data_IF_684312220035
#
_entry.id   IF_684312220035
#
_cell.length_a   1.000
_cell.length_b   1.000
_cell.length_c   1.000
_cell.angle_alpha   90.00
_cell.angle_beta   90.00
_cell.angle_gamma   90.00
#
_symmetry.space_group_name_H-M   'P 1'
#
loop_
_entity.id
_entity.type
_entity.pdbx_description
1 polymer ?
#
# COMPACT_ATOMS: atom_id res chain seq x y z
N UNK A 1 7.62 0.52 10.31
CA UNK A 1 8.12 1.81 10.17
C UNK A 1 7.45 2.07 8.53
N UNK A 2 7.89 1.39 7.96
CA UNK A 2 8.07 1.87 6.23
C UNK A 2 5.96 1.78 6.27
N UNK A 3 5.35 1.20 7.00
CA UNK A 3 3.83 1.06 6.30
C UNK A 3 3.60 2.74 7.58
N UNK A 4 3.95 2.85 8.30
CA UNK A 4 3.91 3.91 9.05
C UNK A 4 4.16 5.44 8.38
N UNK A 5 4.81 5.25 7.33
CA UNK A 5 5.72 6.34 6.94
C UNK A 5 4.83 6.87 5.61
N UNK A 6 4.09 5.21 4.96
CA UNK A 6 3.22 5.66 4.09
C UNK A 6 2.10 5.97 4.03
N UNK A 7 1.27 5.63 5.54
CA UNK A 7 0.04 6.04 6.18
C UNK A 7 0.29 7.88 6.55
N UNK A 8 1.50 7.96 6.59
CA UNK A 8 1.56 9.48 7.07
C UNK A 8 2.16 10.54 6.05
N UNK A 9 2.42 9.89 4.78
CA UNK A 9 2.56 10.24 4.01
C UNK A 9 1.22 10.50 3.23
N UNK A 10 0.32 9.91 3.40
CA UNK A 10 -1.46 9.73 2.21
C UNK A 10 -2.27 10.38 3.66
N UNK A 11 -1.86 10.42 4.68
CA UNK A 11 -2.78 10.73 5.75
C UNK A 11 -3.57 12.30 5.45
N UNK A 12 -2.50 13.46 5.26
CA UNK A 12 -2.67 14.39 5.12
C UNK A 12 -4.42 14.69 3.72
N UNK A 13 -3.66 13.74 2.47
CA UNK A 13 -5.43 13.34 1.75
C UNK A 13 -6.11 12.75 2.59
N UNK A 14 -6.05 11.98 3.53
CA UNK A 14 -7.40 10.98 3.29
C UNK A 14 -8.16 11.92 4.54
N UNK A 15 -7.52 13.16 5.46
CA UNK A 15 -8.72 14.01 6.34
C UNK A 15 -8.99 14.83 5.45
N UNK A 16 -8.65 15.63 4.53
CA UNK A 16 -8.91 16.05 3.14
C UNK A 16 -9.99 15.68 2.94
N UNK A 17 -9.95 14.86 2.45
CA UNK A 17 -11.25 13.84 1.88
C UNK A 17 -12.64 13.16 2.66
N UNK A 18 -11.78 12.81 4.02
CA UNK A 18 -12.73 12.80 5.17
C UNK A 18 -13.91 13.82 5.15
N UNK A 19 -13.38 14.68 5.71
CA UNK A 19 -13.83 16.14 5.24
C UNK A 19 -14.74 16.32 4.51
N UNK A 20 -14.48 16.32 3.13
CA UNK A 20 -15.14 16.46 1.96
C UNK A 20 -16.53 15.34 2.02
N UNK A 21 -16.11 14.07 2.26
CA UNK A 21 -17.14 13.23 2.60
C UNK A 21 -18.42 13.44 3.28
N UNK A 22 -17.57 13.97 4.51
CA UNK A 22 -18.15 13.97 5.63
C UNK A 22 -19.35 15.63 5.63
N UNK A 23 -18.51 16.37 4.76
CA UNK A 23 -20.00 17.72 4.03
C UNK A 23 -20.63 17.04 3.17
N UNK A 24 -20.66 16.67 2.34
CA UNK A 24 -21.06 15.55 1.35
C UNK A 24 -22.56 15.16 2.05
N UNK A 25 -22.27 14.19 2.62
CA UNK A 25 -23.35 13.36 3.56
C UNK A 25 -24.25 14.09 4.57
N UNK A 26 -23.68 15.40 4.87
CA UNK A 26 -24.46 16.08 5.77
C UNK A 26 -24.94 16.98 4.84
N UNK A 27 -25.04 17.58 3.73
CA UNK A 27 -25.43 18.17 2.71
C UNK A 27 -26.61 17.21 2.07
N UNK A 28 -26.82 16.10 2.23
CA UNK A 28 -27.77 15.17 1.83
C UNK A 28 -28.59 14.97 2.68
N UNK A 29 -28.58 15.08 3.97
CA UNK A 29 -29.26 14.72 5.46
C UNK A 29 -29.95 15.89 5.51
N UNK A 30 -29.18 17.33 5.03
CA UNK A 30 -29.78 18.52 5.54
C UNK A 30 -31.02 18.50 4.68
N UNK A 31 -30.85 18.31 3.38
CA UNK A 31 -31.79 18.37 2.14
C UNK A 31 -33.08 17.31 2.58
N UNK A 32 -32.38 16.25 2.71
CA UNK A 32 -33.38 14.96 3.05
C UNK A 32 -34.26 15.50 4.04
N UNK A 33 -34.14 15.96 5.21
CA UNK A 33 -34.80 16.88 6.48
C UNK A 33 -35.70 17.84 5.75
N UNK A 34 -35.07 19.00 4.92
CA UNK A 34 -35.66 20.15 4.54
C UNK A 34 -36.99 19.83 3.45
N UNK A 35 -37.53 18.51 2.92
CA UNK A 35 -38.22 18.28 2.14
C UNK A 35 -39.45 17.43 3.04
N UNK A 36 -39.43 17.20 4.49
CA UNK A 36 -40.78 17.23 5.51
C UNK A 36 -40.84 16.14 4.70
N UNK A 37 -40.73 15.28 3.99
CA UNK A 37 -41.09 13.61 3.44
C UNK A 37 -40.66 12.95 4.14
N UNK A 38 -40.97 11.49 4.44
CA UNK A 38 -39.99 10.33 4.83
C UNK A 38 -39.58 9.60 3.28
N UNK A 39 -38.05 9.85 3.35
CA UNK A 39 -37.54 9.16 2.13
C UNK A 39 -36.12 8.58 2.42
N UNK A 40 -35.59 7.47 1.79
CA UNK A 40 -34.31 7.20 1.44
C UNK A 40 -33.52 7.90 1.02
N UNK A 41 -32.53 7.95 2.50
CA UNK A 41 -31.00 8.51 1.56
C UNK A 41 -29.79 7.79 1.49
N UNK A 42 -29.67 7.12 0.14
CA UNK A 42 -27.98 6.54 -0.09
C UNK A 42 -26.93 7.52 0.25
N UNK A 43 -26.14 7.17 1.27
CA UNK A 43 -24.88 7.57 2.01
C UNK A 43 -23.71 7.26 0.84
N UNK A 44 -23.84 6.22 0.03
CA UNK A 44 -22.32 5.85 -0.42
C UNK A 44 -23.06 6.25 -1.74
N UNK A 45 -22.53 6.68 -2.84
CA UNK A 45 -22.66 7.73 -4.17
C UNK A 45 -21.55 7.46 -4.95
N UNK A 46 -21.70 7.87 -6.13
CA UNK A 46 -20.49 8.30 -6.92
C UNK A 46 -19.30 9.10 -6.32
N UNK A 47 -19.85 10.00 -5.66
CA UNK A 47 -18.54 10.74 -4.55
C UNK A 47 -17.97 10.80 -4.15
N UNK A 48 -18.69 9.82 -2.92
CA UNK A 48 -17.91 9.29 -1.90
C UNK A 48 -17.47 7.93 -2.65
N UNK A 49 -17.26 7.05 -3.70
CA UNK A 49 -16.79 6.24 -4.20
C UNK A 49 -15.49 7.13 -5.02
N UNK A 50 -15.90 7.66 -5.56
CA UNK A 50 -14.82 8.43 -6.03
C UNK A 50 -13.60 8.53 -5.24
N UNK A 51 -14.37 9.89 -3.85
CA UNK A 51 -13.41 9.96 -3.35
C UNK A 51 -12.40 8.43 -2.49
N UNK A 52 -13.04 7.33 -2.36
CA UNK A 52 -12.35 6.15 -1.49
C UNK A 52 -11.64 5.74 -2.81
N UNK A 53 -11.83 5.92 -4.07
CA UNK A 53 -11.03 5.39 -4.64
C UNK A 53 -9.55 6.24 -4.84
N UNK A 54 -9.67 7.27 -5.25
CA UNK A 54 -8.53 8.62 -4.95
C UNK A 54 -7.63 8.24 -3.56
N UNK A 55 -8.35 8.14 -2.50
CA UNK A 55 -7.40 7.66 -1.21
C UNK A 55 -6.72 6.37 -1.33
N UNK A 56 -7.31 5.48 -2.10
CA UNK A 56 -7.01 4.08 -2.47
C UNK A 56 -5.61 3.97 -3.71
N UNK A 57 -6.24 4.58 -4.70
CA UNK A 57 -5.18 5.18 -5.67
C UNK A 57 -3.86 5.54 -5.34
N UNK A 58 -3.86 7.07 -4.68
CA UNK A 58 -2.97 7.47 -3.56
C UNK A 58 -2.12 6.61 -2.40
N UNK A 59 -2.60 5.78 -2.04
CA UNK A 59 -2.19 4.71 -1.12
C UNK A 59 -1.20 3.50 -1.94
N UNK A 60 -1.77 3.51 -3.05
CA UNK A 60 -1.01 2.68 -3.85
C UNK A 60 0.45 3.05 -4.43
N UNK A 61 -0.15 4.63 -5.31
CA UNK A 61 1.00 4.99 -5.96
C UNK A 61 2.26 5.02 -4.58
N UNK A 62 1.95 6.27 -3.93
CA UNK A 62 3.01 6.42 -2.87
C UNK A 62 3.71 5.45 -2.36
N UNK A 63 3.03 4.39 -1.67
CA UNK A 63 3.41 3.13 -1.48
C UNK A 63 4.29 2.28 -2.19
N UNK A 64 4.06 2.27 -3.57
CA UNK A 64 4.79 1.74 -5.30
C UNK A 64 6.45 2.87 -4.85
N UNK A 65 6.28 3.59 -4.64
CA UNK A 65 7.25 4.73 -4.96
C UNK A 65 7.89 4.82 -3.91
N UNK A 66 7.36 4.74 -2.96
CA UNK A 66 8.38 4.46 -1.43
C UNK A 66 9.00 3.82 -1.31
N UNK A 67 8.69 2.59 -1.94
CA UNK A 67 9.20 0.65 -1.52
C UNK A 67 10.11 0.76 -2.93
N UNK A 68 9.81 1.11 -4.08
CA UNK A 68 10.59 0.89 -5.11
C UNK A 68 11.86 1.34 -5.63
N UNK A 69 11.83 2.92 -5.27
CA UNK A 69 13.38 3.77 -5.63
C UNK A 69 14.22 3.37 -4.36
N UNK A 70 13.76 3.42 -3.07
CA UNK A 70 14.95 3.62 -1.92
C UNK A 70 15.33 2.13 -2.17
N UNK A 71 14.72 0.92 -2.30
CA UNK A 71 15.52 -0.11 -2.79
C UNK A 71 16.15 -0.62 -3.73
N UNK A 72 15.54 0.23 -5.03
CA UNK A 72 16.23 -0.05 -6.09
C UNK A 72 17.30 0.74 -6.05
N UNK A 73 17.93 2.26 -5.49
CA UNK A 73 18.64 2.79 -4.96
C UNK A 73 20.22 2.45 -4.07
N UNK A 74 19.05 2.28 -2.69
CA UNK A 74 19.73 1.86 -1.89
C UNK A 74 19.98 0.57 -1.39
N UNK A 75 19.48 -0.14 -2.05
CA UNK A 75 19.06 -1.85 -1.66
C UNK A 75 18.06 -2.00 -0.13
N UNK A 76 17.60 -1.01 -0.26
CA UNK A 76 16.32 -1.05 1.05
C UNK A 76 15.88 0.20 1.53
N UNK A 77 14.85 0.01 2.11
CA UNK A 77 13.74 1.36 2.81
C UNK A 77 14.67 1.57 3.98
N UNK A 78 13.67 2.50 4.44
CA UNK A 78 14.01 3.49 5.89
C UNK A 78 13.95 2.48 7.13
N UNK A 79 12.76 1.53 6.95
CA UNK A 79 12.29 0.66 8.13
C UNK A 79 13.53 -0.46 7.96
N UNK A 80 13.93 -1.34 6.55
CA UNK A 80 15.13 -2.39 6.59
C UNK A 80 15.77 -1.80 7.10
N UNK A 81 16.42 -0.59 6.79
CA UNK A 81 18.19 0.08 7.24
C UNK A 81 17.81 -0.11 8.92
N UNK A 82 16.97 0.64 9.57
CA UNK A 82 16.87 0.17 11.04
C UNK A 82 17.08 -0.90 11.43
N UNK A 83 16.79 -2.01 10.71
CA UNK A 83 17.10 -3.30 11.22
C UNK A 83 18.24 -4.35 10.86
N UNK A 84 19.28 -3.92 10.01
CA UNK A 84 20.55 -3.93 8.93
C UNK A 84 20.12 -4.91 8.54
N UNK A 85 18.45 -4.47 7.66
CA UNK A 85 18.27 -5.46 6.03
C UNK A 85 18.51 -5.09 4.93
N UNK A 86 19.02 -5.75 4.16
CA UNK A 86 19.09 -5.23 2.60
C UNK A 86 18.41 -6.27 1.76
N UNK A 87 18.35 -5.66 0.63
CA UNK A 87 17.38 -6.62 -0.32
C UNK A 87 18.43 -6.72 -1.48
N UNK A 88 18.60 -7.78 -2.07
CA UNK A 88 19.61 -7.85 -2.90
C UNK A 88 19.01 -9.20 -4.24
N UNK A 89 19.47 -9.09 -5.30
CA UNK A 89 19.19 -10.01 -6.50
C UNK A 89 19.65 -11.07 -6.59
N UNK A 90 18.51 -12.22 -6.22
CA UNK A 90 18.85 -13.86 -6.32
C UNK A 90 19.99 -13.74 -7.03
N UNK A 91 19.93 -13.79 -8.48
CA UNK A 91 21.03 -13.89 -9.45
C UNK A 91 22.03 -13.45 -9.52
N UNK A 92 22.27 -11.80 -9.00
CA UNK A 92 23.85 -11.14 -9.10
C UNK A 92 24.42 -10.98 -7.63
N UNK A 93 23.63 -11.60 -6.82
CA UNK A 93 23.61 -10.81 -5.28
C UNK A 93 24.18 -9.18 -5.19
N UNK A 94 23.61 -8.65 -5.66
CA UNK A 94 23.99 -7.32 -6.31
C UNK A 94 22.35 -6.65 -5.86
N UNK A 95 22.49 -4.93 -6.12
CA UNK A 95 21.35 -4.28 -5.84
C UNK A 95 20.44 -4.94 -6.97
N UNK A 96 18.95 -5.08 -6.52
CA UNK A 96 17.86 -5.45 -7.56
C UNK A 96 17.57 -4.63 -8.64
N UNK A 97 17.18 -4.44 -9.85
CA UNK A 97 16.98 -3.42 -10.95
C UNK A 97 15.45 -3.06 -10.90
N UNK A 98 15.78 -1.56 -11.11
CA UNK A 98 14.37 -0.78 -10.92
C UNK A 98 13.61 -1.98 -11.37
N UNK A 99 13.05 -2.49 -12.39
CA UNK A 99 11.59 -3.42 -12.79
C UNK A 99 11.31 -4.67 -11.77
N UNK A 100 12.19 -5.63 -11.23
CA UNK A 100 12.41 -6.17 -10.60
C UNK A 100 11.81 -5.83 -9.10
N UNK A 101 12.18 -5.03 -8.65
CA UNK A 101 11.65 -4.32 -7.17
C UNK A 101 10.43 -3.39 -7.33
N UNK A 102 9.71 -3.19 -8.58
CA UNK A 102 8.68 -2.40 -8.97
C UNK A 102 7.94 -3.49 -8.99
N UNK A 103 7.86 -4.69 -9.73
CA UNK A 103 7.11 -6.23 -9.79
C UNK A 103 6.62 -7.02 -8.17
N UNK A 104 7.91 -6.60 -7.33
CA UNK A 104 7.94 -7.12 -6.17
C UNK A 104 7.22 -6.39 -5.51
N UNK A 105 7.28 -5.07 -5.30
CA UNK A 105 6.29 -4.20 -4.69
C UNK A 105 4.88 -3.89 -4.81
N UNK A 106 4.33 -4.09 -6.11
CA UNK A 106 3.33 -4.09 -6.96
C UNK A 106 2.49 -5.60 -6.74
N UNK A 107 3.12 -6.67 -6.52
CA UNK A 107 2.46 -7.86 -5.68
C UNK A 107 2.54 -7.64 -4.73
N UNK A 108 3.20 -7.09 -3.60
CA UNK A 108 3.20 -7.07 -2.21
C UNK A 108 1.67 -6.25 -1.84
N UNK A 109 1.91 -5.30 -2.57
CA UNK A 109 0.25 -4.54 -2.47
C UNK A 109 -0.53 -5.17 -3.31
N UNK A 110 -0.46 -5.61 -3.84
CA UNK A 110 -1.72 -6.47 -4.78
C UNK A 110 -2.29 -7.84 -3.77
N UNK A 111 -1.37 -8.59 -2.93
CA UNK A 111 -1.83 -9.38 -2.10
C UNK A 111 -2.51 -8.80 -0.54
N UNK A 112 -1.61 -8.00 -0.23
CA UNK A 112 -1.91 -6.86 1.16
C UNK A 112 -3.45 -6.18 0.78
N UNK A 113 -3.69 -5.71 -0.43
CA UNK A 113 -5.13 -5.31 -0.92
C UNK A 113 -6.52 -6.21 -0.67
N UNK A 114 -5.79 -7.38 -1.27
CA UNK A 114 -6.97 -8.48 -1.14
C UNK A 114 -6.63 -8.82 0.09
N UNK A 115 -6.62 -8.70 0.79
CA UNK A 115 -6.28 -9.27 2.09
C UNK A 115 -5.54 -10.63 2.32
N UNK A 116 -5.02 -11.30 1.64
CA UNK A 116 -4.17 -11.95 1.62
C UNK A 116 -2.74 -12.17 1.97
N UNK A 117 -1.87 -10.58 2.53
CA UNK A 117 -0.87 -10.33 2.55
C UNK A 117 -0.34 -11.41 3.99
N UNK A 118 -1.17 -12.39 4.92
CA UNK A 118 -0.56 -13.25 5.54
C UNK A 118 0.03 -14.41 5.14
N UNK A 119 -0.99 -14.55 3.95
CA UNK A 119 -0.38 -15.97 2.67
C UNK A 119 0.41 -15.92 2.51
N UNK A 120 1.06 -14.38 2.39
CA UNK A 120 2.62 -14.22 1.93
C UNK A 120 3.59 -14.41 2.64
N UNK A 121 3.26 -14.95 3.89
CA UNK A 121 4.34 -15.09 4.57
C UNK A 121 4.37 -16.88 4.73
N UNK A 122 3.45 -17.25 4.64
CA UNK A 122 3.93 -18.74 4.45
C UNK A 122 5.14 -19.48 3.54
N UNK A 123 5.43 -19.14 2.38
CA UNK A 123 6.42 -19.30 1.64
C UNK A 123 7.70 -18.72 2.16
N UNK A 124 7.58 -17.92 3.05
CA UNK A 124 9.14 -17.50 3.80
C UNK A 124 9.30 -18.48 5.13
N UNK A 125 8.22 -18.99 5.41
CA UNK A 125 8.28 -19.81 7.10
C UNK A 125 8.66 -21.22 5.90
N UNK A 126 8.66 -22.07 4.73
CA UNK A 126 8.72 -22.59 4.72
C UNK A 126 9.60 -23.32 3.45
N UNK A 127 10.21 -21.80 2.82
CA UNK A 127 11.92 -21.67 2.27
C UNK A 127 12.65 -21.80 3.06
N UNK A 128 13.44 -22.88 3.25
CA UNK A 128 14.70 -23.27 4.27
C UNK A 128 15.75 -22.48 3.44
N UNK A 129 15.95 -22.51 2.38
CA UNK A 129 17.22 -22.17 1.88
C UNK A 129 17.24 -20.17 1.75
N UNK A 130 16.07 -19.78 1.06
CA UNK A 130 16.21 -18.69 1.25
C UNK A 130 15.43 -17.23 1.73
N UNK A 131 14.42 -18.02 2.33
CA UNK A 131 13.28 -17.39 3.24
C UNK A 131 12.39 -16.67 2.47
N UNK A 132 12.33 -16.93 1.11
CA UNK A 132 11.97 -15.73 0.58
C UNK A 132 10.29 -16.03 0.29
N UNK A 133 9.39 -14.75 0.65
CA UNK A 133 7.97 -14.53 0.14
C UNK A 133 7.89 -14.70 -1.36
N UNK A 134 6.35 -14.92 -1.37
CA UNK A 134 6.19 -15.07 -3.02
C UNK A 134 6.41 -13.59 -3.87
N UNK A 135 5.96 -12.39 -3.13
CA UNK A 135 6.72 -11.25 -3.74
C UNK A 135 8.20 -10.76 -4.23
N UNK A 136 9.23 -11.34 -3.38
CA UNK A 136 10.43 -12.12 -3.38
C UNK A 136 10.70 -12.93 -4.07
N UNK A 137 10.34 -13.91 -4.79
CA UNK A 137 10.23 -15.06 -5.84
C UNK A 137 9.80 -14.11 -7.22
N UNK A 138 9.05 -13.86 -7.13
CA UNK A 138 8.70 -13.20 -8.19
C UNK A 138 9.46 -11.65 -8.99
N UNK A 139 9.99 -11.07 -8.01
CA UNK A 139 10.81 -10.05 -7.86
C UNK A 139 12.23 -10.93 -8.22
N UNK A 140 12.30 -12.37 -8.21
CA UNK A 140 13.94 -12.57 -7.92
C UNK A 140 14.95 -12.01 -7.15
N UNK A 141 14.60 -11.43 -6.00
CA UNK A 141 14.76 -11.00 -4.52
C UNK A 141 15.15 -12.05 -3.32
N UNK A 142 16.09 -11.79 -2.72
CA UNK A 142 16.30 -12.14 -1.47
C UNK A 142 16.49 -11.13 -0.10
N UNK A 143 16.61 -11.28 1.04
CA UNK A 143 16.64 -9.99 2.15
C UNK A 143 17.60 -11.02 2.98
N UNK A 144 18.91 -9.96 3.27
CA UNK A 144 20.17 -10.33 3.83
C UNK A 144 19.97 -9.79 5.17
N UNK A 145 20.81 -9.54 6.12
CA UNK A 145 20.91 -9.35 7.44
C UNK A 145 22.43 -8.54 7.33
N UNK A 146 22.86 -7.28 6.72
CA UNK A 146 23.97 -6.59 6.55
C UNK A 146 25.13 -6.02 7.89
#
# INVERSE_FOLDING_TARGET
>A
VDTVVTYALVGVLAVALAQRVTLHLQAKIDAAQASGLPQTVWLVDGTVLADAGLLLAALLAVGLVYETIPVAVWGRTLGKAMFGLTVLDARSKSRPRLGRTLLRTAMCQTLVFLLLGILELVPCATDRKLRQSWHDKLGATFVVKG
#
